data_IF_300191583197
#
_entry.id   IF_300191583197
#
_cell.length_a   1.000
_cell.length_b   1.000
_cell.length_c   1.000
_cell.angle_alpha   90.00
_cell.angle_beta   90.00
_cell.angle_gamma   90.00
#
_symmetry.space_group_name_H-M   'P 1'
#
loop_
_entity.id
_entity.type
_entity.pdbx_description
1 polymer ?
#
# COMPACT_ATOMS: atom_id res chain seq x y z
N UNK A 1 -15.44 5.08 -25.52
CA UNK A 1 -14.93 4.42 -24.87
C UNK A 1 -14.08 3.83 -25.49
N UNK A 2 -12.99 3.57 -24.89
CA UNK A 2 -11.41 3.25 -25.95
C UNK A 2 -11.50 1.15 -26.64
N UNK A 3 -11.23 1.42 -27.47
CA UNK A 3 -11.35 0.08 -27.79
C UNK A 3 -10.57 -1.26 -27.63
N UNK A 4 -10.64 -2.27 -28.00
CA UNK A 4 -9.74 -3.39 -27.10
C UNK A 4 -8.52 -3.18 -27.94
N UNK A 5 -8.34 -2.54 -29.59
CA UNK A 5 -6.77 -2.16 -29.52
C UNK A 5 -6.02 -1.25 -28.72
N UNK A 6 -7.18 -0.28 -28.44
CA UNK A 6 -6.57 1.20 -27.95
C UNK A 6 -6.43 0.41 -26.51
N UNK A 7 -7.09 -0.31 -25.82
CA UNK A 7 -6.76 -0.99 -24.69
C UNK A 7 -5.38 -1.42 -23.85
N UNK A 8 -5.05 -2.24 -25.32
CA UNK A 8 -3.75 -2.98 -25.75
C UNK A 8 -2.60 -2.19 -25.92
N UNK A 9 -2.71 -1.42 -27.02
CA UNK A 9 -1.53 -0.05 -27.05
C UNK A 9 -1.33 0.85 -25.63
N UNK A 10 -2.56 1.05 -25.03
CA UNK A 10 -2.31 1.88 -23.42
C UNK A 10 -1.32 1.41 -22.50
N UNK A 11 -2.08 0.06 -22.72
CA UNK A 11 -1.30 -1.32 -21.46
C UNK A 11 0.07 -1.59 -21.96
N UNK A 12 0.39 -1.61 -23.35
CA UNK A 12 1.88 -2.16 -24.38
C UNK A 12 2.48 -0.99 -23.51
N UNK A 13 1.93 0.20 -23.98
CA UNK A 13 3.22 1.59 -23.73
C UNK A 13 3.25 2.23 -22.38
N UNK A 14 2.06 1.59 -21.36
CA UNK A 14 2.19 1.24 -19.80
C UNK A 14 3.34 0.97 -19.10
N UNK A 15 3.39 -0.81 -19.93
CA UNK A 15 4.46 -1.75 -19.54
C UNK A 15 6.48 -0.99 -19.62
N UNK A 16 6.22 -0.10 -20.70
CA UNK A 16 7.98 0.21 -20.90
C UNK A 16 7.93 1.90 -20.11
N UNK A 17 6.69 2.52 -18.91
CA UNK A 17 6.86 3.46 -18.49
C UNK A 17 7.72 3.35 -17.13
N UNK A 18 8.86 3.91 -16.50
CA UNK A 18 9.45 3.72 -15.56
C UNK A 18 8.69 5.07 -14.83
N UNK A 19 7.69 4.53 -14.12
CA UNK A 19 6.58 5.33 -13.31
C UNK A 19 7.33 6.00 -12.22
N UNK A 20 8.33 5.97 -11.23
CA UNK A 20 9.10 6.48 -10.43
C UNK A 20 9.87 7.32 -11.02
N UNK A 21 10.25 7.58 -12.41
CA UNK A 21 11.15 8.69 -12.46
C UNK A 21 9.84 9.39 -13.90
N UNK A 22 9.03 9.29 -14.10
CA UNK A 22 7.53 9.62 -15.08
C UNK A 22 7.26 10.87 -13.80
N UNK A 23 6.95 10.22 -12.46
CA UNK A 23 6.16 11.09 -11.78
C UNK A 23 6.32 12.06 -11.32
N UNK A 24 7.35 12.13 -10.90
CA UNK A 24 8.50 13.71 -10.52
C UNK A 24 8.61 14.53 -11.42
N UNK A 25 8.67 14.37 -12.68
CA UNK A 25 9.20 14.83 -14.28
C UNK A 25 7.83 14.90 -14.93
N UNK A 26 6.54 15.00 -14.68
CA UNK A 26 5.24 15.13 -15.08
C UNK A 26 4.74 15.90 -14.57
N UNK A 27 4.76 15.91 -13.07
CA UNK A 27 4.48 17.30 -11.94
C UNK A 27 5.51 18.41 -12.06
N UNK A 28 6.66 18.15 -12.63
CA UNK A 28 8.00 19.26 -12.67
C UNK A 28 7.10 20.37 -13.85
N UNK A 29 6.97 19.61 -14.97
CA UNK A 29 6.79 19.61 -16.44
C UNK A 29 5.21 20.80 -16.20
N UNK A 30 3.99 19.73 -15.35
CA UNK A 30 2.53 20.75 -15.23
C UNK A 30 3.13 21.59 -13.98
N UNK A 31 3.69 22.17 -13.30
CA UNK A 31 3.91 23.41 -12.55
C UNK A 31 4.79 24.58 -12.99
N UNK A 32 5.90 24.14 -14.09
CA UNK A 32 6.60 24.49 -14.99
C UNK A 32 5.61 25.26 -15.74
N UNK A 33 4.93 24.28 -16.56
CA UNK A 33 4.57 25.08 -17.95
C UNK A 33 2.90 25.59 -17.35
N UNK A 34 2.51 25.28 -16.06
CA UNK A 34 1.05 25.89 -16.11
C UNK A 34 1.55 26.38 -14.48
N UNK A 35 2.44 27.54 -14.25
CA UNK A 35 2.40 28.32 -12.95
C UNK A 35 1.41 28.68 -11.82
N UNK A 36 0.32 28.48 -12.65
CA UNK A 36 -1.03 28.85 -11.68
C UNK A 36 -1.68 27.81 -11.09
N UNK A 37 -0.91 26.77 -11.11
CA UNK A 37 -1.24 25.16 -10.07
C UNK A 37 -0.13 24.84 -9.68
N UNK A 38 0.69 25.99 -8.81
CA UNK A 38 1.54 26.23 -7.89
C UNK A 38 1.02 26.91 -6.97
N UNK A 39 -0.32 27.08 -7.22
CA UNK A 39 -0.85 27.33 -5.84
C UNK A 39 -1.70 26.19 -4.82
N UNK A 40 -1.37 25.45 -5.61
CA UNK A 40 -1.73 23.75 -5.01
C UNK A 40 -0.99 23.39 -4.05
N UNK A 41 0.54 23.87 -4.39
CA UNK A 41 1.44 22.99 -3.49
C UNK A 41 2.37 23.84 -2.98
N UNK A 42 2.06 24.93 -1.80
CA UNK A 42 2.46 25.80 -1.26
C UNK A 42 3.27 24.69 -0.28
N UNK A 43 2.90 24.03 0.05
CA UNK A 43 3.55 22.63 1.62
C UNK A 43 4.78 22.30 0.32
N UNK A 44 4.77 22.31 -0.31
CA UNK A 44 5.90 22.06 -1.74
C UNK A 44 7.01 23.40 -1.43
N UNK A 45 6.75 24.36 -0.87
CA UNK A 45 8.29 25.62 -0.69
C UNK A 45 8.15 26.22 -2.01
N UNK A 46 9.57 26.56 -2.46
CA UNK A 46 9.80 27.71 -3.71
C UNK A 46 9.50 26.56 -4.90
N UNK A 47 8.69 27.17 -5.90
CA UNK A 47 8.09 26.94 -6.57
C UNK A 47 8.43 27.79 -7.93
N UNK A 48 8.92 28.64 -7.35
CA UNK A 48 9.11 30.51 -8.38
C UNK A 48 9.83 30.01 -9.57
N UNK A 49 10.63 29.42 -9.54
CA UNK A 49 11.77 29.14 -10.95
C UNK A 49 11.18 27.42 -11.27
N UNK A 50 11.80 27.46 -12.51
CA UNK A 50 11.64 26.23 -13.27
C UNK A 50 12.70 25.44 -12.80
N UNK A 51 13.93 25.65 -12.42
CA UNK A 51 15.20 25.17 -11.48
C UNK A 51 14.79 25.31 -10.12
N UNK A 52 13.77 25.83 -9.55
CA UNK A 52 13.18 25.68 -8.14
C UNK A 52 12.35 24.23 -8.40
N UNK A 53 11.28 24.39 -9.44
CA UNK A 53 10.53 23.14 -8.99
C UNK A 53 10.87 21.97 -9.62
N UNK A 54 11.78 22.08 -10.71
CA UNK A 54 12.60 20.67 -11.25
C UNK A 54 13.93 19.94 -10.02
N UNK A 55 14.19 21.24 -9.46
CA UNK A 55 14.74 20.78 -8.10
C UNK A 55 14.50 20.22 -6.88
N UNK A 56 12.69 20.39 -6.81
CA UNK A 56 12.32 20.63 -5.93
C UNK A 56 12.14 19.12 -4.89
N UNK A 57 13.21 18.37 -3.90
CA UNK A 57 12.23 17.09 -3.64
C UNK A 57 10.97 16.38 -3.23
N UNK A 58 10.17 17.74 -3.04
CA UNK A 58 8.74 16.96 -2.93
C UNK A 58 8.01 16.25 -4.28
N UNK A 59 8.86 17.58 -5.29
CA UNK A 59 8.15 17.72 -6.48
C UNK A 59 9.26 16.16 -7.11
N UNK A 60 10.17 15.78 -7.14
CA UNK A 60 11.32 14.45 -7.17
C UNK A 60 10.73 13.52 -6.96
N UNK A 61 10.35 13.41 -5.57
CA UNK A 61 9.83 12.57 -4.85
C UNK A 61 8.13 11.85 -5.11
N UNK A 62 7.28 12.53 -6.20
CA UNK A 62 5.94 12.76 -6.51
C UNK A 62 6.24 10.57 -7.40
N UNK A 63 5.75 10.01 -7.33
CA UNK A 63 5.19 8.95 -8.01
C UNK A 63 6.52 7.37 -7.50
N UNK A 64 7.52 7.99 -6.24
CA UNK A 64 8.50 7.05 -6.06
C UNK A 64 7.73 5.70 -5.14
N UNK A 65 7.76 5.04 -5.77
CA UNK A 65 8.00 3.40 -5.63
C UNK A 65 8.95 3.17 -4.54
N UNK A 66 10.23 3.40 -4.98
CA UNK A 66 11.38 3.57 -4.42
C UNK A 66 11.61 3.51 -2.67
N UNK A 67 11.07 4.81 -2.37
CA UNK A 67 10.75 5.10 -0.80
C UNK A 67 9.79 3.94 -0.16
N UNK A 68 8.74 3.59 -1.08
CA UNK A 68 7.96 2.48 0.10
C UNK A 68 9.06 0.88 0.09
N UNK A 69 9.48 0.71 -1.37
CA UNK A 69 10.14 -0.18 -1.34
C UNK A 69 11.43 -0.41 -0.15
N UNK A 70 12.33 1.05 -0.18
CA UNK A 70 13.58 0.83 0.48
C UNK A 70 13.01 0.82 2.28
N UNK A 71 12.28 1.24 2.22
CA UNK A 71 11.63 1.24 3.97
C UNK A 71 11.03 -0.42 4.05
N UNK A 72 10.49 -1.06 3.13
CA UNK A 72 10.31 -2.26 3.39
C UNK A 72 11.46 -3.27 3.32
N UNK A 73 12.20 -3.14 2.62
CA UNK A 73 13.63 -3.78 3.03
C UNK A 73 14.30 -4.09 4.41
N UNK A 74 13.96 -3.22 5.16
CA UNK A 74 14.37 -2.73 6.61
C UNK A 74 12.74 -3.77 7.66
N UNK A 75 11.55 -4.11 6.57
CA UNK A 75 10.57 -4.87 8.05
C UNK A 75 11.24 -6.01 8.41
N UNK A 76 11.19 -6.56 9.37
CA UNK A 76 11.11 -7.69 9.65
C UNK A 76 9.97 -8.43 9.64
N UNK A 77 9.33 -9.18 8.80
CA UNK A 77 8.31 -9.79 8.25
C UNK A 77 7.64 -10.71 9.54
N UNK A 78 7.84 -11.27 9.93
CA UNK A 78 7.62 -11.85 11.20
C UNK A 78 7.27 -11.08 11.86
N UNK A 79 7.59 -10.57 12.67
CA UNK A 79 7.22 -9.55 13.67
C UNK A 79 6.21 -8.08 13.19
N UNK A 80 6.42 -7.94 12.40
CA UNK A 80 5.75 -7.17 11.59
C UNK A 80 4.26 -7.02 11.52
N UNK A 81 4.50 -8.25 10.64
CA UNK A 81 3.09 -9.50 9.98
C UNK A 81 2.25 -9.88 11.26
N UNK A 82 3.03 -10.51 12.26
CA UNK A 82 2.25 -10.87 13.69
C UNK A 82 1.21 -9.69 14.06
N UNK A 83 2.42 -8.83 14.27
CA UNK A 83 2.01 -8.12 15.31
C UNK A 83 0.24 -6.84 14.47
N UNK A 84 0.86 -6.82 13.02
CA UNK A 84 -0.41 -6.53 12.45
C UNK A 84 -1.56 -6.79 12.37
N UNK A 85 -1.91 -8.65 12.52
CA UNK A 85 -2.97 -9.31 12.68
C UNK A 85 -3.41 -9.12 14.24
N UNK A 86 -2.45 -8.97 14.70
CA UNK A 86 -2.58 -9.32 16.34
C UNK A 86 -3.15 -7.83 16.98
N UNK A 87 -2.95 -6.98 16.24
CA UNK A 87 -3.84 -5.41 16.48
C UNK A 87 -5.49 -5.36 16.00
N UNK A 88 -5.05 -6.32 14.66
CA UNK A 88 -6.46 -6.14 13.58
C UNK A 88 -7.55 -6.87 14.77
N UNK A 89 -7.07 -8.00 15.04
CA UNK A 89 -8.01 -8.81 15.86
C UNK A 89 -8.21 -8.11 17.41
N UNK A 90 -7.43 -7.22 18.13
CA UNK A 90 -7.74 -6.31 19.36
C UNK A 90 -8.83 -5.46 19.19
N UNK A 91 -8.07 -4.50 17.84
CA UNK A 91 -8.94 -3.12 17.53
C UNK A 91 -10.47 -3.75 17.07
N UNK A 92 -10.50 -4.15 16.14
CA UNK A 92 -11.40 -4.26 15.38
C UNK A 92 -11.84 -6.32 15.23
N UNK A 93 -12.85 -6.46 17.07
CA UNK A 93 -12.80 -8.07 16.93
C UNK A 93 -14.36 -8.97 16.73
N UNK A 94 -15.08 -8.45 15.75
CA UNK A 94 -15.68 -9.15 14.85
C UNK A 94 -14.72 -9.66 13.91
N UNK A 95 -13.39 -9.03 13.45
CA UNK A 95 -12.55 -9.84 12.24
C UNK A 95 -12.29 -11.48 13.36
N UNK A 96 -12.48 -11.58 14.77
CA UNK A 96 -12.04 -13.15 14.99
C UNK A 96 -13.06 -14.41 14.76
N UNK A 97 -13.77 -13.84 14.16
CA UNK A 97 -15.02 -14.80 13.54
C UNK A 97 -14.29 -15.75 12.22
N UNK A 98 -13.14 -15.02 11.70
CA UNK A 98 -12.43 -15.42 10.36
C UNK A 98 -11.28 -16.67 10.96
N UNK A 99 -11.45 -16.48 12.19
CA UNK A 99 -9.73 -17.36 12.92
C UNK A 99 -10.08 -18.14 14.20
N UNK A 100 -11.32 -18.85 14.21
CA UNK A 100 -11.78 -19.81 15.47
C UNK A 100 -11.31 -20.45 15.26
N UNK A 101 -10.12 -21.33 14.61
CA UNK A 101 -9.68 -22.28 14.42
C UNK A 101 -8.26 -21.98 14.98
N UNK A 102 -7.87 -20.99 15.44
CA UNK A 102 -6.57 -20.50 15.75
C UNK A 102 -6.85 -20.63 17.35
N UNK A 103 -7.54 -20.87 17.78
CA UNK A 103 -7.47 -21.40 19.54
C UNK A 103 -7.43 -20.14 20.53
N UNK A 104 -7.28 -19.79 21.45
CA UNK A 104 -7.55 -18.70 22.69
C UNK A 104 -7.27 -17.62 22.00
N UNK A 105 -7.98 -16.51 21.61
CA UNK A 105 -8.27 -15.62 21.19
C UNK A 105 -9.07 -14.26 21.91
N UNK A 106 -9.29 -14.50 23.18
CA UNK A 106 -10.20 -14.67 24.43
C UNK A 106 -9.99 -12.74 25.08
N UNK A 107 -8.53 -12.38 24.80
CA UNK A 107 -7.85 -10.98 25.31
C UNK A 107 -6.72 -10.86 24.43
N UNK A 108 -5.81 -9.54 24.62
CA UNK A 108 -5.30 -9.46 23.97
C UNK A 108 -4.14 -9.89 23.79
N UNK A 109 -3.60 -10.13 25.23
CA UNK A 109 -2.91 -10.82 25.32
C UNK A 109 -2.35 -12.18 24.91
N UNK A 110 -3.69 -13.41 24.92
CA UNK A 110 -3.58 -14.38 23.77
C UNK A 110 -3.75 -13.90 22.70
N UNK A 111 -4.05 -12.99 22.09
CA UNK A 111 -4.27 -12.68 20.94
C UNK A 111 -2.75 -12.43 20.24
N UNK A 112 -1.98 -11.66 21.15
CA UNK A 112 -0.92 -11.03 20.59
C UNK A 112 0.77 -12.13 20.76
N UNK A 113 0.13 -12.84 21.82
CA UNK A 113 1.17 -14.41 21.90
C UNK A 113 0.69 -15.68 21.15
N UNK A 114 -0.29 -15.63 20.79
CA UNK A 114 -0.46 -16.51 19.72
C UNK A 114 -0.09 -17.31 18.65
N UNK A 115 0.72 -18.53 18.81
CA UNK A 115 1.52 -18.74 17.38
C UNK A 115 1.22 -18.51 16.32
N UNK A 116 -0.15 -19.33 15.91
CA UNK A 116 -0.92 -19.02 14.98
C UNK A 116 -1.60 -17.98 14.38
N UNK A 117 -1.58 -17.01 15.11
CA UNK A 117 -1.45 -15.18 14.38
C UNK A 117 -0.84 -14.73 14.22
N UNK A 118 0.28 -15.20 15.10
CA UNK A 118 2.08 -15.00 14.53
C UNK A 118 2.73 -15.31 13.35
N UNK A 119 2.13 -16.61 12.65
CA UNK A 119 2.59 -17.27 11.63
C UNK A 119 1.80 -17.12 10.20
N UNK A 120 0.23 -17.00 10.61
CA UNK A 120 -0.39 -16.13 9.35
C UNK A 120 -0.14 -14.83 9.18
N UNK A 121 0.13 -14.10 10.18
CA UNK A 121 0.25 -12.46 10.07
C UNK A 121 1.68 -12.28 9.00
N UNK A 122 2.65 -13.47 9.41
CA UNK A 122 3.69 -13.68 8.67
C UNK A 122 3.49 -13.89 6.83
N UNK A 123 2.46 -15.11 6.65
CA UNK A 123 2.14 -15.12 5.47
C UNK A 123 1.42 -14.24 4.99
N UNK A 124 0.84 -13.24 5.45
CA UNK A 124 0.00 -11.94 4.85
C UNK A 124 0.92 -11.35 4.76
N UNK A 125 1.83 -10.91 5.24
CA UNK A 125 2.90 -10.12 5.37
C UNK A 125 3.84 -10.36 3.95
N UNK A 126 3.69 -11.77 3.98
CA UNK A 126 4.94 -11.88 2.75
C UNK A 126 3.95 -12.35 1.31
N UNK A 127 2.72 -12.40 1.28
CA UNK A 127 2.08 -11.59 0.07
C UNK A 127 1.99 -10.26 0.06
N UNK A 128 2.15 -9.52 0.71
CA UNK A 128 2.09 -8.35 0.76
C UNK A 128 3.46 -7.65 0.04
N UNK A 129 4.56 -8.57 0.50
CA UNK A 129 5.99 -8.08 0.11
C UNK A 129 5.59 -8.83 -1.61
N UNK A 130 5.19 -9.94 -1.88
CA UNK A 130 5.30 -10.31 -3.40
C UNK A 130 4.21 -9.16 -4.02
N UNK A 131 3.16 -8.66 -3.65
CA UNK A 131 2.73 -7.22 -4.30
C UNK A 131 3.43 -6.40 -4.51
N UNK A 132 4.53 -5.79 -3.34
CA UNK A 132 5.10 -4.68 -3.29
C UNK A 132 6.26 -5.14 -5.01
N UNK A 133 6.48 -6.06 -5.26
CA UNK A 133 7.44 -6.34 -6.69
C UNK A 133 6.14 -6.18 -7.86
N UNK A 134 5.08 -6.57 -7.65
CA UNK A 134 4.46 -5.68 -8.74
C UNK A 134 3.28 -4.88 -8.63
N UNK A 135 3.65 -3.80 -8.09
CA UNK A 135 3.03 -2.56 -8.13
C UNK A 135 2.20 -1.65 -8.98
N UNK A 136 2.81 -2.56 -10.09
CA UNK A 136 2.34 -1.97 -11.42
C UNK A 136 1.03 -2.97 -11.98
N UNK A 137 0.87 -4.00 -11.49
CA UNK A 137 -0.39 -5.03 -11.77
C UNK A 137 -0.63 -5.93 -10.40
N UNK A 138 -0.85 -4.91 -9.17
CA UNK A 138 -1.83 -5.98 -8.16
C UNK A 138 -3.07 -6.05 -7.77
N UNK A 139 -3.60 -6.09 -9.20
CA UNK A 139 -4.79 -6.89 -9.72
C UNK A 139 -4.41 -8.44 -10.30
N UNK A 140 -3.44 -8.66 -11.30
CA UNK A 140 -3.05 -9.91 -11.51
C UNK A 140 -2.06 -10.20 -10.55
N UNK A 141 -1.63 -9.83 -9.65
CA UNK A 141 -0.47 -10.36 -8.19
C UNK A 141 -1.51 -10.83 -7.41
N UNK A 142 -2.18 -10.20 -7.05
CA UNK A 142 -3.85 -10.89 -5.94
C UNK A 142 -4.92 -11.42 -6.26
N UNK A 143 -4.97 -11.75 -7.63
CA UNK A 143 -6.40 -12.23 -8.23
C UNK A 143 -6.45 -13.71 -7.63
N UNK A 144 -5.22 -14.90 -7.29
CA UNK A 144 -5.90 -16.06 -6.87
C UNK A 144 -6.47 -15.57 -5.25
N UNK A 145 -5.85 -14.91 -4.94
CA UNK A 145 -5.88 -14.52 -3.21
C UNK A 145 -7.71 -13.73 -2.96
N UNK A 146 -7.76 -13.08 -4.14
CA UNK A 146 -9.13 -12.50 -4.46
C UNK A 146 -10.07 -13.29 -4.65
N UNK A 147 -9.86 -14.28 -5.33
CA UNK A 147 -10.72 -15.39 -5.47
C UNK A 147 -10.75 -16.43 -3.92
N UNK A 148 -9.69 -16.54 -3.48
CA UNK A 148 -9.56 -17.08 -1.97
C UNK A 148 -10.87 -16.76 -0.99
N UNK A 149 -10.26 -15.26 -1.26
CA UNK A 149 -11.24 -14.62 0.62
C UNK A 149 -12.72 -14.62 0.51
N UNK A 150 -12.79 -14.18 -1.46
CA UNK A 150 -14.34 -14.57 -2.19
C UNK A 150 -15.30 -15.56 -1.45
N UNK A 151 -14.44 -16.23 -2.62
CA UNK A 151 -15.56 -17.45 -2.51
C UNK A 151 -15.86 -18.52 -1.52
N UNK A 152 -14.54 -18.53 -0.94
CA UNK A 152 -13.79 -19.51 -0.07
C UNK A 152 -13.98 -19.04 1.68
N UNK A 153 -13.22 -17.95 1.81
CA UNK A 153 -13.73 -17.61 3.14
C UNK A 153 -14.53 -16.11 3.66
N UNK A 154 -15.29 -15.87 2.67
CA UNK A 154 -16.05 -14.72 2.73
C UNK A 154 -15.57 -13.91 3.48
N UNK A 155 -14.83 -13.09 3.67
CA UNK A 155 -14.54 -11.91 3.76
C UNK A 155 -14.73 -10.81 3.64
N UNK A 156 -15.44 -10.11 4.91
CA UNK A 156 -16.04 -8.47 3.83
C UNK A 156 -14.73 -7.72 3.26
N UNK A 157 -14.82 -7.12 2.09
CA UNK A 157 -13.64 -6.29 1.45
C UNK A 157 -13.46 -5.33 2.76
N UNK A 158 -14.14 -4.66 3.27
CA UNK A 158 -13.69 -3.45 4.23
C UNK A 158 -13.01 -4.10 4.95
N UNK A 159 -12.61 -5.33 5.54
CA UNK A 159 -11.62 -5.92 6.24
C UNK A 159 -9.88 -5.98 5.64
N UNK A 160 -10.58 -5.79 4.23
CA UNK A 160 -9.12 -5.27 4.00
C UNK A 160 -8.39 -4.33 4.31
N UNK A 161 -9.31 -2.68 4.15
CA UNK A 161 -8.69 -1.93 4.69
C UNK A 161 -8.42 -1.36 6.21
N UNK A 162 -9.35 -2.05 6.91
CA UNK A 162 -9.13 -1.76 8.60
C UNK A 162 -7.32 -2.75 8.52
N UNK A 163 -7.21 -3.83 7.85
CA UNK A 163 -5.88 -4.26 8.09
C UNK A 163 -4.66 -3.43 7.37
N UNK A 164 -4.90 -2.74 6.33
CA UNK A 164 -4.26 -1.73 5.38
C UNK A 164 -3.78 -0.89 6.57
N UNK A 165 -4.83 0.02 7.22
CA UNK A 165 -4.62 0.69 8.21
C UNK A 165 -4.03 0.72 9.28
N UNK A 166 -4.11 -0.56 10.21
CA UNK A 166 -3.65 -1.31 10.94
C UNK A 166 -1.87 -1.40 10.76
N UNK A 167 -1.54 -2.27 9.77
CA UNK A 167 -0.28 -1.83 8.91
C UNK A 167 0.39 -0.53 9.21
N UNK A 168 -0.55 0.40 8.39
CA UNK A 168 0.57 1.75 8.28
C UNK A 168 0.82 2.45 9.76
N UNK A 169 -0.26 1.66 10.67
CA UNK A 169 -0.23 2.21 12.36
C UNK A 169 1.36 1.46 12.54
N UNK A 170 1.23 0.35 12.75
CA UNK A 170 2.54 -0.99 13.19
C UNK A 170 4.32 -0.35 12.78
N UNK A 171 3.81 0.30 11.41
CA UNK A 171 5.02 1.05 10.45
C UNK A 171 5.48 2.22 11.36
N UNK A 172 4.38 2.85 11.28
CA UNK A 172 4.91 4.11 12.14
C UNK A 172 5.34 4.33 13.36
N UNK A 173 4.74 2.81 14.22
CA UNK A 173 5.06 3.07 15.50
C UNK A 173 6.71 2.07 15.29
N UNK A 174 6.94 1.26 14.59
CA UNK A 174 8.26 0.57 14.39
C UNK A 174 9.33 1.28 14.04
N UNK A 175 9.07 2.62 13.20
CA UNK A 175 10.09 3.20 11.90
C UNK A 175 10.36 4.84 12.72
N UNK A 176 9.20 5.32 13.80
CA UNK A 176 9.57 6.47 14.50
C UNK A 176 9.66 7.48 13.47
N UNK A 177 10.40 8.15 13.57
CA UNK A 177 11.00 9.30 12.51
C UNK A 177 11.15 9.14 11.00
N UNK A 178 11.52 7.77 10.86
CA UNK A 178 11.99 7.14 9.55
C UNK A 178 10.36 6.95 8.42
N UNK A 179 9.72 6.90 9.17
CA UNK A 179 8.09 6.80 8.76
C UNK A 179 7.86 8.40 9.01
N UNK A 180 8.03 9.32 7.87
CA UNK A 180 7.52 10.84 7.39
C UNK A 180 6.27 10.82 7.52
N UNK A 181 5.48 11.91 7.35
CA UNK A 181 4.34 12.11 6.79
C UNK A 181 4.02 11.75 5.51
N UNK A 182 5.41 12.00 4.24
CA UNK A 182 5.14 11.44 2.47
C UNK A 182 5.11 10.39 2.81
N UNK A 183 5.64 9.45 3.26
CA UNK A 183 6.00 7.98 3.69
C UNK A 183 4.64 7.54 3.79
N UNK A 184 4.30 7.77 5.10
CA UNK A 184 2.88 7.28 5.51
C UNK A 184 2.18 7.42 4.44
N UNK A 185 1.96 8.63 3.42
CA UNK A 185 1.12 8.78 2.49
C UNK A 185 1.39 7.54 1.27
N UNK A 186 2.50 7.63 1.10
CA UNK A 186 2.66 6.98 0.07
C UNK A 186 2.71 4.73 0.36
N UNK A 187 2.72 4.91 1.89
CA UNK A 187 2.15 3.22 2.15
C UNK A 187 0.32 3.82 2.38
N UNK A 188 -0.19 4.61 2.50
CA UNK A 188 -1.52 4.25 2.48
C UNK A 188 -2.37 3.98 0.82
N UNK A 189 -1.41 4.92 -0.19
CA UNK A 189 -1.71 4.63 -1.08
C UNK A 189 -1.97 3.28 -1.47
N UNK A 190 -0.22 2.68 -1.23
CA UNK A 190 -0.47 0.97 -1.47
C UNK A 190 -1.05 0.45 -0.73
N UNK A 191 -1.48 0.57 0.47
CA UNK A 191 -2.29 -0.52 0.95
C UNK A 191 -4.05 -0.61 0.47
N UNK A 192 -4.46 1.16 0.68
CA UNK A 192 -5.48 1.03 -0.64
C UNK A 192 -5.58 0.07 -1.86
N UNK A 193 -4.40 -0.02 -2.97
CA UNK A 193 -4.60 -0.44 -3.60
C UNK A 193 -4.14 -1.71 -3.46
N UNK A 194 -3.78 -2.31 -2.67
CA UNK A 194 -3.89 -3.85 -2.41
C UNK A 194 -5.46 -4.08 -1.72
N UNK A 195 -5.71 -3.64 -1.16
CA UNK A 195 -7.17 -3.44 -0.49
C UNK A 195 -8.59 -3.77 -1.61
N UNK A 196 -7.99 -2.60 -3.03
CA UNK A 196 -9.22 -2.81 -3.95
C UNK A 196 -8.33 -4.39 -4.76
N UNK A 197 -7.29 -4.55 -4.87
CA UNK A 197 -6.77 -5.72 -5.58
C UNK A 197 -7.50 -7.23 -4.83
N UNK A 198 -7.24 -6.92 -3.69
CA UNK A 198 -8.12 -8.10 -3.07
C UNK A 198 -9.34 -8.69 -3.52
N UNK A 199 -10.18 -6.96 -3.49
CA UNK A 199 -11.74 -6.85 -3.68
C UNK A 199 -12.23 -7.26 -4.70
N UNK A 200 -11.32 -7.72 -5.56
CA UNK A 200 -11.56 -6.66 -7.41
C UNK A 200 -12.76 -8.49 -7.57
N UNK A 201 -12.75 -9.41 -7.05
CA UNK A 201 -13.38 -10.44 -7.58
C UNK A 201 -14.70 -10.13 -6.64
N UNK A 202 -14.82 -9.73 -5.93
CA UNK A 202 -16.31 -9.46 -5.10
C UNK A 202 -17.61 -9.33 -6.42
N UNK A 203 -18.20 -9.92 -6.43
CA UNK A 203 -19.58 -9.82 -7.32
C UNK A 203 -20.38 -8.54 -6.66
#
# INVERSE_FOLDING_TARGET
MLTAEEKAAVTAFWGKVKVDEVGGEALGRLLVVYPWTQRFFESFGDLSTADAVMNNPKVKAHGKKAAVTSLFAKVKVDEVGGEALGRLLVVYPWTQRFFESFGDLSSADAILGNPKVKAHGKKVLDSFCEGLKQLDDLKGAFASLSELHCDKLHVDPENFRLLGNVLVVVLARRFGSEFSPELQASFQKVVTGVANALAHRYH
#
